data_IF_642526938362
#
_entry.id   IF_642526938362
#
_cell.length_a   1.000
_cell.length_b   1.000
_cell.length_c   1.000
_cell.angle_alpha   90.00
_cell.angle_beta   90.00
_cell.angle_gamma   90.00
#
_symmetry.space_group_name_H-M   'P 1'
#
loop_
_entity.id
_entity.type
_entity.pdbx_description
1 polymer ?
#
# COMPACT_ATOMS: atom_id res chain seq x y z
N UNK A 1 0.88 -10.82 10.87
CA UNK A 1 2.26 -10.93 10.18
C UNK A 1 2.08 -11.62 8.67
N UNK A 2 2.43 -10.75 7.57
CA UNK A 2 2.48 -11.96 6.75
C UNK A 2 3.37 -12.45 5.73
N UNK A 3 3.73 -12.97 5.26
CA UNK A 3 5.19 -13.65 4.75
C UNK A 3 5.64 -13.66 3.37
N UNK A 4 6.71 -13.66 3.24
CA UNK A 4 7.47 -13.38 1.72
C UNK A 4 6.37 -14.08 0.49
N UNK A 5 6.22 -15.05 0.93
CA UNK A 5 5.49 -16.16 -0.16
C UNK A 5 4.04 -15.86 -0.18
N UNK A 6 3.07 -14.78 0.80
CA UNK A 6 1.90 -14.38 0.48
C UNK A 6 2.60 -13.16 -0.54
N UNK A 7 3.27 -12.39 -0.68
CA UNK A 7 3.92 -11.50 -1.55
C UNK A 7 3.77 -12.12 -2.93
N UNK A 8 4.32 -13.19 -2.56
CA UNK A 8 5.05 -13.96 -4.13
C UNK A 8 3.76 -14.31 -4.24
N UNK A 9 2.71 -15.15 -3.99
CA UNK A 9 1.54 -15.57 -4.50
C UNK A 9 0.13 -14.45 -5.18
N UNK A 10 0.34 -13.04 -4.53
CA UNK A 10 -0.40 -12.36 -4.86
C UNK A 10 0.40 -11.65 -6.14
N UNK A 11 1.46 -11.18 -6.19
CA UNK A 11 2.13 -10.71 -7.39
C UNK A 11 2.08 -11.75 -8.59
N UNK A 12 2.44 -12.99 -8.56
CA UNK A 12 1.85 -13.70 -9.51
C UNK A 12 0.53 -14.00 -9.91
N UNK A 13 -0.66 -13.42 -8.62
CA UNK A 13 -1.87 -13.32 -9.45
C UNK A 13 -2.10 -12.62 -10.27
N UNK A 14 -1.74 -11.22 -10.11
CA UNK A 14 -1.33 -10.29 -10.67
C UNK A 14 -0.86 -10.23 -11.89
N UNK A 15 0.34 -10.60 -11.51
CA UNK A 15 0.86 -10.87 -13.31
C UNK A 15 0.35 -11.42 -14.13
N UNK A 16 -0.47 -12.48 -14.20
CA UNK A 16 -1.48 -13.02 -14.68
C UNK A 16 -2.67 -12.85 -14.86
N UNK A 17 -2.94 -11.46 -13.78
CA UNK A 17 -4.01 -10.89 -14.52
C UNK A 17 -3.93 -10.04 -15.93
N UNK A 18 -3.22 -9.85 -16.61
CA UNK A 18 -2.43 -9.22 -17.83
C UNK A 18 -3.07 -7.25 -17.61
N UNK A 19 -3.12 -7.02 -16.31
CA UNK A 19 -3.42 -4.92 -15.93
C UNK A 19 -2.70 -4.72 -16.75
N UNK A 20 -3.39 -3.71 -17.09
CA UNK A 20 -1.90 -2.42 -17.51
C UNK A 20 -1.09 -1.86 -16.88
N UNK A 21 -0.19 -1.33 -17.28
CA UNK A 21 1.15 -0.92 -16.79
C UNK A 21 0.69 0.33 -15.75
N UNK A 22 -0.08 0.94 -16.64
CA UNK A 22 -0.56 2.60 -16.14
C UNK A 22 -1.49 2.44 -14.91
N UNK A 23 -2.06 1.57 -15.09
CA UNK A 23 -3.02 1.33 -13.70
C UNK A 23 -2.25 0.88 -12.90
N UNK A 24 -1.26 -0.24 -12.90
CA UNK A 24 -0.80 -1.01 -12.02
C UNK A 24 0.55 0.27 -11.07
N UNK A 25 0.63 1.15 -12.20
CA UNK A 25 1.46 2.50 -11.53
C UNK A 25 0.46 3.26 -10.62
N UNK A 26 -0.92 3.52 -10.95
CA UNK A 26 -1.58 4.12 -10.44
C UNK A 26 -2.19 3.62 -8.99
N UNK A 27 -2.42 2.13 -9.21
CA UNK A 27 -3.08 1.55 -8.08
C UNK A 27 -1.92 1.14 -6.87
N UNK A 28 -0.66 1.46 -7.30
CA UNK A 28 0.67 0.97 -6.44
C UNK A 28 0.81 3.10 -5.72
N UNK A 29 0.76 3.43 -6.22
CA UNK A 29 0.31 5.20 -5.62
C UNK A 29 -0.55 4.92 -4.75
N UNK A 30 -1.90 4.72 -4.84
CA UNK A 30 -3.02 4.99 -4.46
C UNK A 30 -2.71 3.89 -2.96
N UNK A 31 -2.15 3.07 -3.17
CA UNK A 31 -1.86 1.98 -1.95
C UNK A 31 -0.95 2.69 -0.78
N UNK A 32 0.22 3.41 -1.38
CA UNK A 32 1.24 4.14 -0.66
C UNK A 32 0.73 5.21 0.29
N UNK A 33 -0.23 6.03 -0.73
CA UNK A 33 -0.90 7.43 -0.60
C UNK A 33 -1.66 6.97 1.00
N UNK A 34 -2.53 5.80 1.18
CA UNK A 34 -3.35 5.17 1.59
C UNK A 34 -2.73 5.46 3.14
N UNK A 35 -1.97 4.41 3.01
CA UNK A 35 -1.09 3.68 3.94
C UNK A 35 -0.35 5.02 4.65
N UNK A 36 -0.05 5.89 3.81
CA UNK A 36 0.59 7.05 4.89
C UNK A 36 -0.23 7.96 5.50
N UNK A 37 -0.97 7.81 4.82
CA UNK A 37 -2.78 8.57 5.59
C UNK A 37 -3.36 7.64 7.27
N UNK A 38 -2.78 6.60 7.19
CA UNK A 38 -3.66 5.74 8.49
C UNK A 38 -2.39 5.99 9.56
N UNK A 39 -0.91 5.87 9.24
CA UNK A 39 -0.40 5.67 10.08
C UNK A 39 0.94 6.81 10.61
N UNK A 40 1.54 6.69 11.58
CA UNK A 40 1.77 8.14 12.38
C UNK A 40 3.19 8.26 11.92
N UNK A 41 4.63 7.29 11.86
CA UNK A 41 5.86 7.32 10.81
C UNK A 41 5.67 6.97 9.71
N UNK A 42 4.49 7.23 8.83
CA UNK A 42 4.21 6.96 7.09
C UNK A 42 5.67 7.68 6.65
N UNK A 43 6.02 8.49 6.70
CA UNK A 43 7.32 9.22 5.64
C UNK A 43 8.04 8.57 5.50
N UNK A 44 8.39 7.25 5.76
CA UNK A 44 9.82 6.52 5.55
C UNK A 44 8.94 5.43 4.40
N UNK A 45 7.70 5.23 4.25
CA UNK A 45 7.10 4.04 3.49
C UNK A 45 7.18 5.02 1.89
N UNK A 46 8.16 3.80 0.82
CA UNK A 46 8.22 3.92 -0.48
C UNK A 46 7.77 4.05 -0.99
N UNK A 47 7.21 3.64 -2.24
CA UNK A 47 6.56 2.88 -3.25
C UNK A 47 7.42 1.37 -3.35
N UNK A 48 8.72 1.43 -3.43
CA UNK A 48 9.64 0.66 -4.15
C UNK A 48 10.94 -0.07 -2.73
N UNK A 49 10.36 -0.01 -1.65
CA UNK A 49 11.10 -0.49 -0.53
C UNK A 49 9.76 -1.59 0.18
N UNK A 50 10.81 -2.43 1.22
CA UNK A 50 9.83 -3.32 1.64
C UNK A 50 10.03 -2.79 3.50
N UNK A 51 8.41 -2.66 3.81
CA UNK A 51 8.11 -1.94 5.25
C UNK A 51 8.66 -3.05 6.14
N UNK A 52 9.35 -2.93 7.04
CA UNK A 52 9.12 -3.39 8.15
C UNK A 52 8.06 -2.63 9.32
N UNK A 53 6.94 -2.32 9.66
CA UNK A 53 6.72 -1.33 10.50
C UNK A 53 6.50 -2.04 11.88
N UNK A 54 6.80 -1.46 12.52
CA UNK A 54 6.02 -1.26 13.78
C UNK A 54 4.90 -0.30 14.20
N UNK A 55 3.51 -1.02 13.59
CA UNK A 55 2.76 0.19 13.67
C UNK A 55 2.13 1.36 14.33
N UNK A 56 2.26 2.48 13.92
CA UNK A 56 1.17 3.37 15.20
C UNK A 56 -0.02 3.96 14.21
N UNK A 57 -0.95 3.95 14.46
CA UNK A 57 -2.36 4.46 13.45
C UNK A 57 -2.00 6.39 14.10
N UNK A 58 -2.33 6.70 13.00
CA UNK A 58 -2.59 8.23 12.87
C UNK A 58 -3.50 8.65 13.61
N UNK A 59 -3.34 9.57 14.68
CA UNK A 59 -4.50 9.96 15.81
C UNK A 59 -5.68 10.39 15.59
N UNK A 60 -5.76 10.67 13.99
CA UNK A 60 -7.61 10.81 13.27
C UNK A 60 -8.08 9.57 12.34
N UNK A 61 -7.48 8.11 13.27
CA UNK A 61 -8.10 7.32 12.72
C UNK A 61 -9.29 6.74 13.84
N UNK A 62 -10.29 7.39 13.10
CA UNK A 62 -11.09 6.87 14.28
C UNK A 62 -12.31 5.63 13.85
N UNK A 63 -11.83 4.40 13.87
CA UNK A 63 -12.64 3.14 13.61
C UNK A 63 -12.35 2.65 11.94
N UNK A 64 -12.31 3.43 10.67
CA UNK A 64 -11.89 3.71 9.39
C UNK A 64 -10.47 4.32 8.83
N UNK A 65 -10.50 3.84 7.99
CA UNK A 65 -9.24 4.13 7.01
C UNK A 65 -9.33 5.20 6.46
N UNK A 66 -8.67 6.46 6.55
CA UNK A 66 -8.68 7.46 5.92
C UNK A 66 -8.71 7.50 3.77
N UNK A 67 -9.58 7.41 3.60
CA UNK A 67 -8.83 7.16 2.04
C UNK A 67 -8.12 8.75 1.19
N UNK A 68 -7.35 8.41 0.11
CA UNK A 68 -6.19 9.30 -0.62
C UNK A 68 -7.64 10.00 -1.32
N UNK A 69 -7.09 11.69 -1.66
CA UNK A 69 -7.80 11.90 -3.24
C UNK A 69 -6.76 11.82 -4.14
N UNK A 70 -8.05 11.97 -5.15
CA UNK A 70 -7.63 12.09 -6.62
C UNK A 70 -5.46 13.09 -6.35
N UNK A 71 -5.69 14.24 -6.27
CA UNK A 71 -4.42 15.09 -6.34
C UNK A 71 -3.01 14.00 -5.63
N UNK A 72 -2.94 13.80 -4.35
CA UNK A 72 -2.29 12.82 -3.65
C UNK A 72 -1.75 11.43 -4.59
N UNK A 73 -2.95 10.82 -5.38
CA UNK A 73 -2.40 10.00 -6.12
C UNK A 73 -1.96 10.11 -7.41
N UNK A 74 -2.44 11.33 -7.70
CA UNK A 74 -1.60 11.70 -9.19
C UNK A 74 0.00 12.22 -9.26
N UNK A 75 0.13 12.86 -8.07
CA UNK A 75 1.69 13.29 -7.38
C UNK A 75 2.62 12.29 -7.41
N UNK A 76 2.03 11.38 -6.78
CA UNK A 76 2.71 10.01 -6.51
C UNK A 76 3.18 9.07 -7.49
N UNK A 77 1.71 8.88 -8.21
CA UNK A 77 2.16 8.12 -9.60
C UNK A 77 2.66 8.54 -10.70
N UNK A 78 2.25 10.17 -10.97
CA UNK A 78 3.88 10.24 -11.85
C UNK A 78 5.37 10.25 -11.43
N UNK A 79 5.69 10.32 -9.73
CA UNK A 79 7.02 10.24 -9.38
C UNK A 79 7.04 8.64 -9.97
N UNK A 80 5.98 7.68 -9.69
CA UNK A 80 6.43 6.22 -9.54
C UNK A 80 6.22 5.90 -11.47
N UNK A 81 5.78 6.48 -12.18
CA UNK A 81 5.85 6.27 -13.40
C UNK A 81 7.18 6.47 -14.29
N UNK A 82 8.00 8.01 -13.80
CA UNK A 82 8.99 8.21 -14.08
C UNK A 82 10.02 8.02 -14.06
N UNK A 83 10.02 6.97 -13.15
CA UNK A 83 11.20 5.72 -12.37
C UNK A 83 10.86 4.76 -13.31
N UNK A 84 10.31 4.20 -13.70
CA UNK A 84 9.69 3.09 -15.33
C UNK A 84 10.27 2.25 -14.40
N UNK A 85 9.91 1.28 -13.26
CA UNK A 85 10.47 0.13 -12.13
C UNK A 85 9.32 -0.66 -13.52
N UNK A 86 10.32 -2.01 -13.79
CA UNK A 86 9.68 -2.79 -14.11
C UNK A 86 8.17 -3.54 -13.75
N UNK A 87 7.32 -4.20 -14.78
CA UNK A 87 6.34 -4.64 -14.52
C UNK A 87 6.09 -5.38 -12.74
N UNK A 88 6.71 -6.41 -13.33
CA UNK A 88 7.20 -7.35 -12.77
C UNK A 88 7.16 -6.82 -11.50
N UNK A 89 8.29 -5.52 -10.79
CA UNK A 89 8.37 -5.14 -9.14
C UNK A 89 7.30 -4.38 -9.22
N UNK A 90 6.45 -3.60 -10.03
CA UNK A 90 5.17 -3.11 -9.89
C UNK A 90 4.23 -4.27 -9.00
N UNK A 91 3.88 -5.30 -9.18
CA UNK A 91 3.16 -6.05 -8.90
C UNK A 91 3.43 -6.90 -7.48
N UNK A 92 4.92 -6.84 -7.41
CA UNK A 92 5.58 -6.89 -6.01
C UNK A 92 5.06 -6.41 -5.14
N UNK A 93 5.23 -5.03 -5.43
CA UNK A 93 5.30 -4.05 -4.29
C UNK A 93 3.35 -3.61 -3.96
N UNK A 94 3.20 -4.11 -5.22
CA UNK A 94 1.51 -3.71 -5.19
C UNK A 94 0.81 -4.89 -3.80
N UNK A 95 0.99 -6.21 -4.33
CA UNK A 95 0.97 -6.94 -3.36
C UNK A 95 0.89 -7.02 -2.30
N UNK A 96 2.98 -6.73 -1.80
CA UNK A 96 3.05 -6.04 -0.13
C UNK A 96 2.39 -5.03 0.28
N UNK A 97 2.24 -3.87 -0.38
CA UNK A 97 1.31 -2.71 -0.08
C UNK A 97 -0.27 -3.12 0.20
N UNK A 98 -0.84 -3.90 -0.57
CA UNK A 98 -1.68 -4.49 -0.13
C UNK A 98 -2.35 -5.39 0.85
N UNK A 99 -1.13 -6.32 1.34
CA UNK A 99 -0.92 -6.99 2.54
C UNK A 99 -0.71 -6.09 3.59
N UNK A 100 0.29 -5.27 4.03
CA UNK A 100 0.33 -3.95 4.41
C UNK A 100 -0.95 -3.35 4.99
N UNK A 101 -1.66 -3.16 4.28
CA UNK A 101 -3.03 -2.55 4.53
C UNK A 101 -4.33 -2.98 4.82
N UNK A 102 -4.09 -4.18 4.65
CA UNK A 102 -4.72 -5.32 5.60
C UNK A 102 -4.21 -5.52 6.58
N UNK A 103 -3.26 -5.46 7.16
CA UNK A 103 -2.81 -5.32 8.77
C UNK A 103 -2.70 -4.30 9.04
N UNK A 104 -2.65 -3.29 8.66
CA UNK A 104 -3.53 -1.63 9.78
C UNK A 104 -5.06 -1.88 9.75
N UNK A 105 -5.94 -2.05 8.08
CA UNK A 105 -7.34 -2.62 9.03
C UNK A 105 -7.62 -3.60 10.08
N UNK A 106 -6.89 -4.56 10.08
CA UNK A 106 -7.10 -5.61 11.20
C UNK A 106 -6.88 -4.66 12.47
N UNK A 107 -5.82 -3.96 12.53
CA UNK A 107 -5.53 -2.99 13.92
C UNK A 107 -6.38 -2.31 14.36
N UNK A 108 -6.94 -1.42 13.15
CA UNK A 108 -7.82 -0.42 13.20
C UNK A 108 -9.15 -1.37 14.70
N UNK A 109 -10.04 -2.32 13.16
CA UNK A 109 -11.15 -3.11 13.62
C UNK A 109 -10.77 -3.66 14.78
N UNK A 110 -9.93 -4.11 15.73
CA UNK A 110 -9.16 -4.28 16.76
C UNK A 110 -9.73 -3.40 17.77
N UNK A 111 -8.63 -2.30 17.40
CA UNK A 111 -8.86 -1.07 18.43
C UNK A 111 -10.07 -0.29 18.60
N UNK A 112 -10.80 -0.61 17.71
CA UNK A 112 -12.57 -0.36 17.46
C UNK A 112 -13.31 -1.21 18.69
N UNK A 113 -13.05 -2.62 18.68
CA UNK A 113 -13.89 -3.50 19.49
C UNK A 113 -13.23 -3.05 21.13
N UNK A 114 -12.22 -2.28 21.29
CA UNK A 114 -11.30 -2.46 22.76
C UNK A 114 -12.19 -1.29 23.64
N UNK A 115 -12.64 -0.09 22.37
CA UNK A 115 -13.25 0.76 23.32
C UNK A 115 -14.52 0.65 23.26
#
# INVERSE_FOLDING_TARGET
MFTKEDVEILAYQRYTSGEDYDKSVWYLAELVVKILKNVKNGHDIKPFETDNLVLLLHDNVNGELLDPNEDEIKELSEVIYNEHPEKSKLHFFIAEKQLLLNEIRKVIKEHSKNQ
#
